data_IF_109649071563
#
_entry.id   IF_109649071563
#
_cell.length_a   1.000
_cell.length_b   1.000
_cell.length_c   1.000
_cell.angle_alpha   90.00
_cell.angle_beta   90.00
_cell.angle_gamma   90.00
#
_symmetry.space_group_name_H-M   'P 1'
#
loop_
_entity.id
_entity.type
_entity.pdbx_description
1 polymer ?
#
# COMPACT_ATOMS: atom_id res chain seq x y z
N UNK A 1 0.80 -13.56 -39.54
CA UNK A 1 0.87 -12.77 -38.53
C UNK A 1 0.41 -11.35 -39.09
N UNK A 2 -0.36 -10.78 -39.80
CA UNK A 2 -0.57 -9.64 -40.29
C UNK A 2 -1.86 -8.66 -40.02
N UNK A 3 -3.15 -9.74 -39.73
CA UNK A 3 -4.33 -9.29 -39.66
C UNK A 3 -4.84 -8.51 -38.82
N UNK A 4 -4.07 -8.85 -37.07
CA UNK A 4 -5.02 -8.68 -35.93
C UNK A 4 -4.65 -7.30 -35.67
N UNK A 5 -3.40 -6.87 -36.17
CA UNK A 5 -2.02 -5.57 -35.60
C UNK A 5 -3.16 -4.07 -35.96
N UNK A 6 -4.06 -3.97 -36.68
CA UNK A 6 -3.94 -2.81 -36.74
C UNK A 6 -5.75 -2.15 -36.55
N UNK A 7 -6.52 -3.33 -36.44
CA UNK A 7 -8.09 -3.26 -36.39
C UNK A 7 -8.48 -2.59 -34.85
N UNK A 8 -8.11 -3.02 -34.07
CA UNK A 8 -8.03 -2.23 -32.59
C UNK A 8 -8.54 -0.97 -32.80
N UNK A 9 -6.77 -0.40 -33.14
CA UNK A 9 -6.50 0.92 -33.34
C UNK A 9 -7.75 1.84 -34.27
N UNK A 10 -8.25 1.28 -35.03
CA UNK A 10 -9.22 1.92 -35.56
C UNK A 10 -10.50 1.97 -34.89
N UNK A 11 -10.66 0.91 -33.83
CA UNK A 11 -12.02 1.10 -33.27
C UNK A 11 -11.88 1.23 -31.76
N UNK A 12 -10.76 2.22 -31.76
CA UNK A 12 -10.22 2.89 -30.61
C UNK A 12 -10.77 3.94 -30.46
N UNK A 13 -12.15 3.98 -29.12
CA UNK A 13 -12.50 5.46 -28.54
C UNK A 13 -12.50 5.86 -27.15
N UNK A 14 -12.15 4.88 -26.43
CA UNK A 14 -11.10 5.50 -25.33
C UNK A 14 -10.13 4.50 -24.25
N UNK A 15 -10.04 5.05 -23.54
CA UNK A 15 -8.85 4.84 -22.31
C UNK A 15 -9.10 4.76 -21.13
N UNK A 16 -9.27 4.11 -20.18
CA UNK A 16 -9.07 4.13 -19.04
C UNK A 16 -7.48 4.01 -18.52
N UNK A 17 -7.00 4.69 -17.91
CA UNK A 17 -5.62 4.71 -17.08
C UNK A 17 -6.19 5.31 -15.44
N UNK A 18 -4.70 5.09 -15.37
CA UNK A 18 -4.48 5.18 -13.46
C UNK A 18 -3.83 6.45 -13.24
N UNK A 19 -3.83 7.44 -14.44
CA UNK A 19 -3.84 8.52 -14.33
C UNK A 19 -1.94 9.41 -13.90
N UNK A 20 -1.44 8.60 -13.82
CA UNK A 20 -0.11 8.71 -14.03
C UNK A 20 0.80 9.86 -15.27
N UNK A 21 1.46 11.03 -14.56
CA UNK A 21 2.14 11.71 -15.88
C UNK A 21 2.44 11.37 -16.92
N UNK A 22 2.77 9.73 -16.89
CA UNK A 22 3.41 9.20 -18.17
C UNK A 22 1.76 8.78 -18.75
N UNK A 23 1.38 8.25 -18.54
CA UNK A 23 -0.38 7.92 -19.45
C UNK A 23 -0.99 9.95 -19.59
N UNK A 24 -1.33 10.69 -18.91
CA UNK A 24 -2.31 11.50 -18.58
C UNK A 24 -1.48 12.68 -19.13
N UNK A 25 -0.33 12.95 -19.16
CA UNK A 25 0.50 13.97 -19.74
C UNK A 25 0.26 15.23 -20.62
N UNK A 26 -0.09 15.92 -20.44
CA UNK A 26 -0.52 17.20 -21.70
C UNK A 26 0.69 16.83 -22.63
N UNK A 27 1.90 16.76 -22.72
CA UNK A 27 2.41 16.68 -23.85
C UNK A 27 3.17 15.62 -24.25
N UNK A 28 3.68 14.69 -23.06
CA UNK A 28 4.20 13.29 -23.60
C UNK A 28 3.20 11.86 -22.91
N UNK A 29 2.23 12.32 -22.52
CA UNK A 29 1.04 11.43 -22.04
C UNK A 29 0.63 10.50 -22.89
N UNK A 30 0.72 9.20 -22.65
CA UNK A 30 -0.19 8.15 -24.10
C UNK A 30 -1.27 8.94 -24.72
N UNK A 31 -2.59 9.33 -23.40
CA UNK A 31 -3.34 9.43 -23.74
C UNK A 31 -3.61 10.98 -24.65
N UNK A 32 -2.46 11.76 -24.33
CA UNK A 32 -1.92 13.15 -24.83
C UNK A 32 -1.51 12.98 -26.85
N UNK A 33 -0.78 11.46 -26.57
CA UNK A 33 -0.27 11.02 -28.15
C UNK A 33 -1.25 10.31 -29.00
N UNK A 34 -2.35 9.43 -28.01
CA UNK A 34 -3.59 9.30 -29.13
C UNK A 34 -4.15 10.30 -29.62
N UNK A 35 -4.73 11.47 -28.79
CA UNK A 35 -5.05 12.48 -29.05
C UNK A 35 -5.14 13.09 -29.91
N UNK A 36 -3.77 13.06 -30.17
CA UNK A 36 -3.02 14.29 -31.55
C UNK A 36 -2.97 13.09 -32.42
N UNK A 37 -2.76 11.78 -32.61
CA UNK A 37 -3.06 11.05 -33.70
C UNK A 37 -4.79 10.87 -34.37
N UNK A 38 -5.85 11.06 -33.10
CA UNK A 38 -7.05 10.84 -33.03
C UNK A 38 -7.77 11.79 -32.01
N UNK A 39 -8.20 12.67 -32.47
CA UNK A 39 -8.83 14.24 -31.41
C UNK A 39 -9.74 13.47 -30.54
N UNK A 40 -10.65 12.43 -31.64
CA UNK A 40 -12.06 11.89 -30.67
C UNK A 40 -11.94 10.77 -29.36
N UNK A 41 -10.63 10.43 -29.65
CA UNK A 41 -10.20 9.26 -28.23
C UNK A 41 -10.45 10.24 -26.85
N UNK A 42 -11.35 9.20 -25.64
CA UNK A 42 -10.97 10.01 -24.33
C UNK A 42 -10.76 9.12 -23.69
N UNK A 43 -9.62 9.92 -22.96
CA UNK A 43 -8.99 9.73 -21.66
C UNK A 43 -9.83 9.72 -20.67
N UNK A 44 -9.98 8.40 -19.87
CA UNK A 44 -10.75 8.47 -18.63
C UNK A 44 -9.44 8.10 -17.82
N UNK A 45 -9.72 8.79 -16.32
CA UNK A 45 -9.12 8.75 -15.35
C UNK A 45 -9.63 7.63 -14.62
N UNK A 46 -9.20 6.52 -14.17
CA UNK A 46 -9.48 5.61 -13.46
C UNK A 46 -10.35 6.26 -11.53
N UNK A 47 -11.57 6.35 -11.35
CA UNK A 47 -12.16 6.87 -10.61
C UNK A 47 -11.98 6.71 -9.45
N UNK A 48 -11.29 5.03 -9.59
CA UNK A 48 -11.42 4.15 -7.73
C UNK A 48 -9.92 4.73 -7.48
N UNK A 49 -8.94 4.56 -8.37
CA UNK A 49 -7.64 4.86 -8.37
C UNK A 49 -7.31 6.63 -7.53
N UNK A 50 -8.06 7.66 -8.48
CA UNK A 50 -8.55 8.99 -7.87
C UNK A 50 -9.38 8.94 -6.63
N UNK A 51 -10.57 8.06 -6.31
CA UNK A 51 -10.94 8.38 -5.22
C UNK A 51 -9.49 8.12 -3.57
N UNK A 52 -8.26 6.72 -4.02
CA UNK A 52 -7.50 6.54 -3.00
C UNK A 52 -6.76 7.87 -3.12
N UNK A 53 -6.06 8.46 -3.97
CA UNK A 53 -5.16 9.28 -4.34
C UNK A 53 -6.04 10.79 -3.12
N UNK A 54 -7.29 10.69 -3.28
CA UNK A 54 -7.60 12.37 -2.72
C UNK A 54 -7.95 11.68 -1.23
N UNK A 55 -8.34 10.43 -0.71
CA UNK A 55 -8.16 10.05 0.25
C UNK A 55 -7.10 10.23 1.14
N UNK A 56 -6.11 9.88 0.51
CA UNK A 56 -4.44 9.63 1.01
C UNK A 56 -4.13 11.39 1.01
N UNK A 57 -4.33 11.82 0.18
CA UNK A 57 -3.66 13.52 0.42
C UNK A 57 -5.17 13.91 1.77
N UNK A 58 -6.23 13.81 1.77
CA UNK A 58 -6.86 14.08 2.90
C UNK A 58 -6.00 14.05 4.10
N UNK A 59 -6.25 12.33 4.63
CA UNK A 59 -5.60 12.10 5.54
C UNK A 59 -4.23 12.24 6.00
N UNK A 60 -3.29 12.52 5.39
CA UNK A 60 -1.87 12.51 5.52
C UNK A 60 -1.82 14.13 6.08
N UNK A 61 -3.19 15.39 6.20
CA UNK A 61 -2.81 16.36 7.13
C UNK A 61 -3.06 16.21 8.24
N UNK A 62 -3.76 14.72 8.76
CA UNK A 62 -4.23 14.65 9.82
C UNK A 62 -3.02 13.77 10.85
N UNK A 63 -2.70 15.25 12.85
CA UNK A 63 -1.11 14.60 12.79
C UNK A 63 -1.79 13.16 13.65
N UNK A 64 -2.81 13.14 13.86
CA UNK A 64 -3.46 11.66 14.41
C UNK A 64 -2.80 10.70 13.15
N UNK A 65 -3.08 10.86 12.48
CA UNK A 65 -2.76 9.95 11.41
C UNK A 65 -1.43 9.44 11.31
N UNK A 66 -0.59 10.80 11.23
CA UNK A 66 0.69 10.51 11.22
C UNK A 66 1.40 9.69 12.24
N UNK A 67 1.04 9.74 13.64
CA UNK A 67 1.16 9.25 14.34
C UNK A 67 0.90 7.39 14.48
N UNK A 68 -0.36 7.67 13.73
CA UNK A 68 -0.41 6.04 13.48
C UNK A 68 0.45 5.50 12.05
N UNK A 69 0.25 6.11 11.07
CA UNK A 69 1.44 5.64 10.60
C UNK A 69 2.94 5.64 10.69
N UNK A 70 3.63 6.43 11.79
CA UNK A 70 4.60 6.03 12.52
C UNK A 70 4.78 5.10 13.24
N UNK A 71 4.03 4.24 13.91
CA UNK A 71 3.65 3.50 15.12
C UNK A 71 3.87 1.98 14.00
N UNK A 72 3.01 2.01 13.10
CA UNK A 72 2.54 0.64 12.37
C UNK A 72 4.23 0.16 11.35
N UNK A 73 4.50 1.93 10.73
CA UNK A 73 5.87 1.68 10.06
C UNK A 73 7.10 1.51 10.98
N UNK A 74 6.97 2.29 11.96
CA UNK A 74 8.40 1.25 12.85
C UNK A 74 7.39 0.01 13.30
N UNK A 75 6.93 -0.94 13.87
CA UNK A 75 6.49 -2.18 14.04
C UNK A 75 6.63 -3.06 12.69
N UNK A 76 6.28 -2.59 11.21
CA UNK A 76 6.52 -3.03 10.17
C UNK A 76 7.95 -3.44 9.90
N UNK A 77 8.75 -2.04 10.45
CA UNK A 77 10.82 -2.14 10.57
C UNK A 77 11.33 -2.98 11.38
N UNK A 78 10.66 -3.07 12.39
CA UNK A 78 11.13 -3.93 13.48
C UNK A 78 11.03 -5.56 13.24
N UNK A 79 10.19 -5.72 13.18
CA UNK A 79 9.74 -7.30 12.73
C UNK A 79 10.35 -7.56 11.16
N UNK A 80 10.50 -7.01 10.35
CA UNK A 80 10.90 -6.61 8.55
C UNK A 80 12.64 -7.07 8.62
N UNK A 81 12.72 -6.10 9.91
CA UNK A 81 14.46 -5.95 9.67
C UNK A 81 15.45 -6.73 10.21
N UNK A 82 14.34 -7.81 11.19
CA UNK A 82 15.16 -8.62 12.10
C UNK A 82 14.34 -9.99 12.03
N UNK A 83 15.00 -10.76 11.31
CA UNK A 83 14.32 -12.13 11.38
C UNK A 83 13.94 -13.39 12.75
N UNK A 84 14.78 -12.64 13.75
CA UNK A 84 14.71 -13.21 15.45
C UNK A 84 13.45 -12.76 15.71
N UNK A 85 13.35 -11.40 15.64
CA UNK A 85 12.20 -10.66 16.28
C UNK A 85 11.02 -11.31 15.55
N UNK A 86 11.03 -11.56 14.40
CA UNK A 86 9.76 -12.09 13.71
C UNK A 86 9.33 -13.67 14.27
N UNK A 87 10.49 -13.96 14.32
CA UNK A 87 9.93 -16.02 14.70
C UNK A 87 9.73 -15.77 15.85
N UNK A 88 10.31 -14.66 17.37
CA UNK A 88 9.52 -14.66 18.32
C UNK A 88 8.32 -14.28 18.37
N UNK A 89 8.16 -13.18 17.75
CA UNK A 89 6.60 -13.16 17.58
C UNK A 89 5.75 -14.17 17.29
N UNK A 90 6.22 -14.43 16.11
CA UNK A 90 5.06 -15.83 15.44
C UNK A 90 5.01 -17.14 16.81
N UNK A 91 6.18 -17.32 17.68
CA UNK A 91 6.40 -18.31 19.07
C UNK A 91 5.25 -17.94 19.90
N UNK A 92 5.14 -16.34 20.17
CA UNK A 92 4.17 -16.10 20.85
C UNK A 92 2.84 -15.80 20.44
N UNK A 93 2.17 -15.77 19.51
CA UNK A 93 1.12 -15.91 18.63
C UNK A 93 0.87 -17.72 18.88
N UNK A 94 1.67 -18.65 18.68
CA UNK A 94 1.32 -19.85 18.68
C UNK A 94 1.45 -20.45 20.22
N UNK A 95 2.39 -19.58 20.97
CA UNK A 95 1.97 -20.09 22.56
C UNK A 95 0.10 -19.66 22.77
N UNK A 96 -0.02 -18.77 22.09
CA UNK A 96 -1.36 -18.09 22.74
C UNK A 96 -2.72 -18.91 22.26
N UNK A 97 -2.30 -20.00 21.00
CA UNK A 97 -2.70 -20.68 20.43
C UNK A 97 -3.46 -19.57 19.81
N UNK A 98 -2.89 -18.67 19.03
CA UNK A 98 -3.49 -17.85 17.90
C UNK A 98 -2.52 -17.74 16.46
N UNK A 99 -3.48 -17.52 16.10
CA UNK A 99 -2.65 -17.51 14.20
C UNK A 99 -1.62 -16.48 14.27
N UNK A 100 -0.62 -16.17 13.69
CA UNK A 100 0.47 -15.52 13.91
C UNK A 100 0.19 -14.13 12.88
N UNK A 101 -0.01 -13.35 13.31
CA UNK A 101 -0.26 -11.72 12.71
C UNK A 101 1.02 -11.05 12.90
N UNK A 102 1.48 -10.92 11.47
CA UNK A 102 3.22 -10.18 11.41
C UNK A 102 2.63 -8.18 11.12
N UNK A 103 3.15 -7.69 11.45
CA UNK A 103 3.20 -6.40 10.85
C UNK A 103 3.13 -6.42 9.85
N UNK A 104 2.52 -5.59 8.77
CA UNK A 104 2.23 -5.55 7.03
C UNK A 104 3.13 -4.12 6.40
N UNK A 105 3.97 -3.83 5.59
CA UNK A 105 3.60 -2.69 5.01
C UNK A 105 2.72 -1.73 4.55
N UNK A 106 2.91 -0.45 4.56
CA UNK A 106 1.46 0.54 5.04
C UNK A 106 1.70 1.37 3.46
N UNK A 107 3.05 1.61 2.94
CA UNK A 107 3.44 2.41 1.77
C UNK A 107 3.22 1.21 0.28
N UNK A 108 3.00 2.11 -0.93
CA UNK A 108 2.65 1.65 -1.71
C UNK A 108 1.75 2.50 -2.90
N UNK A 109 1.63 1.46 -4.02
CA UNK A 109 1.09 2.12 -5.57
C UNK A 109 -0.86 1.81 -4.85
N UNK A 110 -0.81 1.24 -3.98
CA UNK A 110 -2.22 1.11 -3.50
C UNK A 110 -2.56 1.13 -1.77
N UNK A 111 -1.74 2.75 -1.58
CA UNK A 111 -1.88 3.17 -0.49
C UNK A 111 -3.29 2.51 1.01
N UNK A 112 -4.12 2.70 0.39
CA UNK A 112 -5.24 2.40 1.27
C UNK A 112 -5.19 1.05 1.79
N UNK A 113 -5.45 0.26 0.61
CA UNK A 113 -5.24 -1.35 0.79
C UNK A 113 -4.34 -1.98 1.83
N UNK A 114 -3.14 -1.09 1.40
CA UNK A 114 -1.76 -1.97 2.51
C UNK A 114 -2.13 -0.75 4.40
N UNK A 115 -2.44 0.25 3.88
CA UNK A 115 -2.85 0.43 5.57
C UNK A 115 -4.12 -0.02 5.95
N UNK A 116 -5.47 -0.45 5.62
CA UNK A 116 -6.10 -1.74 6.11
C UNK A 116 -5.67 -2.69 6.95
N UNK A 117 -4.80 -3.16 5.66
CA UNK A 117 -4.22 -4.70 6.14
C UNK A 117 -3.55 -4.20 7.32
N UNK A 118 -2.60 -3.04 7.07
CA UNK A 118 -1.56 -3.11 8.68
C UNK A 118 -2.42 -3.08 9.92
N UNK A 119 -3.80 -1.86 9.77
CA UNK A 119 -4.55 -1.91 10.61
C UNK A 119 -5.07 -3.10 11.18
N UNK A 120 -5.86 -4.13 9.97
CA UNK A 120 -6.31 -5.36 10.81
C UNK A 120 -5.46 -6.08 11.14
N UNK A 121 -4.16 -6.50 11.18
CA UNK A 121 -2.75 -7.02 11.72
C UNK A 121 -2.42 -6.37 13.08
N UNK A 122 -2.89 -5.34 12.97
CA UNK A 122 -1.89 -4.64 14.28
C UNK A 122 -3.32 -4.71 15.39
N UNK A 123 -4.57 -4.52 15.11
CA UNK A 123 -5.30 -4.51 16.00
C UNK A 123 -5.92 -5.66 16.64
N UNK A 124 -6.31 -7.29 15.33
CA UNK A 124 -5.73 -8.70 15.73
C UNK A 124 -5.19 -8.70 16.52
N UNK A 125 -3.69 -8.48 16.14
CA UNK A 125 -2.55 -9.12 16.85
C UNK A 125 -2.24 -8.81 17.94
N UNK A 126 -2.85 -6.96 18.39
CA UNK A 126 -2.16 -6.49 19.71
C UNK A 126 -1.95 -7.49 20.70
N UNK A 127 -2.59 -8.61 20.99
CA UNK A 127 -2.10 -8.84 22.34
C UNK A 127 -0.46 -9.67 22.21
N UNK A 128 -0.24 -10.33 20.53
CA UNK A 128 0.56 -10.96 20.73
C UNK A 128 1.73 -10.15 20.57
N UNK A 129 1.81 -8.67 19.84
CA UNK A 129 2.22 -7.63 19.39
C UNK A 129 2.66 -7.16 21.08
N UNK A 130 2.09 -6.46 22.25
CA UNK A 130 2.44 -6.13 23.32
C UNK A 130 3.09 -6.90 23.83
N UNK A 131 2.80 -8.65 24.52
CA UNK A 131 3.68 -9.18 25.00
C UNK A 131 4.85 -9.32 24.44
N UNK A 132 5.17 -9.24 23.34
CA UNK A 132 6.55 -9.73 22.49
C UNK A 132 7.45 -8.59 23.03
N UNK A 133 6.61 -7.74 22.99
CA UNK A 133 7.70 -6.16 23.08
C UNK A 133 7.66 -6.13 24.60
N UNK A 134 7.01 -6.05 25.42
CA UNK A 134 7.39 -5.99 26.88
C UNK A 134 8.05 -7.16 27.15
N UNK A 135 8.19 -8.12 26.61
CA UNK A 135 9.19 -9.18 27.08
C UNK A 135 10.37 -8.54 26.53
N UNK A 136 10.79 -7.95 25.40
CA UNK A 136 12.14 -7.54 24.81
C UNK A 136 12.65 -6.62 25.33
N UNK A 137 11.54 -5.16 26.17
CA UNK A 137 11.71 -4.67 27.16
C UNK A 137 12.30 -5.05 28.51
N UNK A 138 11.66 -6.05 29.07
CA UNK A 138 11.93 -6.55 30.42
C UNK A 138 13.37 -7.05 30.38
N UNK A 139 13.83 -7.82 29.26
CA UNK A 139 15.44 -8.54 28.92
C UNK A 139 16.41 -7.97 28.84
N UNK A 140 16.36 -6.27 28.18
CA UNK A 140 16.77 -5.52 27.75
C UNK A 140 17.55 -4.46 29.58
N UNK A 141 16.19 -5.08 29.99
CA UNK A 141 16.47 -4.20 31.68
C UNK A 141 16.91 -5.06 32.64
N UNK A 142 17.48 -6.00 32.51
CA UNK A 142 18.37 -7.10 33.37
C UNK A 142 20.27 -6.79 33.10
N UNK A 143 20.32 -6.26 31.92
CA UNK A 143 21.65 -5.86 31.62
C UNK A 143 22.10 -4.90 31.74
N UNK A 144 21.59 -3.80 33.10
CA UNK A 144 22.27 -3.05 33.31
C UNK A 144 22.19 -2.55 35.16
#
# INVERSE_FOLDING_TARGET
MEGLCDEWWSKLVALGTDGAAVMTGAKNGVVSRLKGDRAYIIGIHYMAHRLELTFSDAIRSNVMFQKVEDLLSGLYTFYHSSPLNRANLINRFQALGQTPLVPTRIGGTRWVGHLLAALDHFLRGYQGLVQHLEQIQSADGQNV
#
